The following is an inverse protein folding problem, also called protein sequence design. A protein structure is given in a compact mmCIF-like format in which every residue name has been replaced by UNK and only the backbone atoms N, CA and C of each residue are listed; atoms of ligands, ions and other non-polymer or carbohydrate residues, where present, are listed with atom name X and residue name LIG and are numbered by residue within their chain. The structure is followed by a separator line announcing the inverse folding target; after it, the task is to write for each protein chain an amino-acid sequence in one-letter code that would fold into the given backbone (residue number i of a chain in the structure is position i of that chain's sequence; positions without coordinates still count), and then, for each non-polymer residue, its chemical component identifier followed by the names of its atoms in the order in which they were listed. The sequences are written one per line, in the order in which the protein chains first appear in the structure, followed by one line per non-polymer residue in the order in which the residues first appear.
data_IF_751562642271
#
_entry.id   IF_751562642271
#
_cell.length_a   1.000
_cell.length_b   1.000
_cell.length_c   1.000
_cell.angle_alpha   90.00
_cell.angle_beta   90.00
_cell.angle_gamma   90.00
#
_symmetry.space_group_name_H-M   'P 1'
#
loop_
_entity.id
_entity.type
_entity.pdbx_description
1 polymer ?
#
# COMPACT_ATOMS: atom_id res chain seq x y z
N UNK A 1 10.91 5.40 11.40
CA UNK A 1 9.34 4.88 11.26
C UNK A 1 8.69 4.83 12.45
N UNK A 2 7.30 5.89 12.64
CA UNK A 2 6.78 5.87 13.67
C UNK A 2 5.04 4.91 13.54
N UNK A 3 4.87 3.90 14.28
CA UNK A 3 3.80 3.35 13.41
C UNK A 3 2.63 3.12 14.42
N UNK A 4 1.35 3.08 14.20
CA UNK A 4 0.14 2.50 15.12
C UNK A 4 -0.92 1.26 14.64
N UNK A 5 -1.40 0.50 14.99
CA UNK A 5 -2.15 -0.74 14.63
C UNK A 5 -3.48 -0.27 15.37
N UNK A 6 -4.45 -0.53 14.85
CA UNK A 6 -5.85 -0.47 15.38
C UNK A 6 -6.90 -1.53 14.85
N UNK A 7 -7.46 -2.27 15.99
CA UNK A 7 -8.92 -3.04 15.35
C UNK A 7 -9.78 -2.93 15.48
N UNK A 8 -10.91 -3.25 14.65
CA UNK A 8 -11.95 -2.99 14.90
C UNK A 8 -13.25 -4.12 14.18
N UNK A 9 -13.22 -5.45 14.94
CA UNK A 9 -14.21 -6.53 14.23
C UNK A 9 -12.70 -7.28 13.60
N UNK A 10 -12.79 -7.63 11.91
CA UNK A 10 -12.00 -8.32 11.60
C UNK A 10 -10.85 -6.96 10.55
N UNK A 11 -11.19 -5.79 10.97
CA UNK A 11 -10.86 -4.58 10.17
C UNK A 11 -9.59 -4.07 10.79
N UNK A 12 -8.35 -4.13 10.01
CA UNK A 12 -7.30 -2.96 10.86
C UNK A 12 -6.80 -1.91 10.26
N UNK A 13 -6.37 -1.02 11.04
CA UNK A 13 -5.87 -0.21 10.48
C UNK A 13 -4.84 0.35 11.10
N UNK A 14 -3.26 0.42 10.12
CA UNK A 14 -1.73 0.38 10.32
C UNK A 14 -1.52 2.02 9.43
N UNK A 15 -1.47 2.66 10.69
CA UNK A 15 -1.01 4.38 10.57
C UNK A 15 0.86 4.44 10.51
N UNK A 16 0.69 4.62 9.42
CA UNK A 16 2.13 5.45 9.13
C UNK A 16 2.49 6.44 9.29
N UNK A 17 3.24 6.80 9.60
CA UNK A 17 3.71 8.40 9.84
C UNK A 17 5.39 8.71 9.86
N UNK A 18 6.01 10.17 9.02
CA UNK A 18 7.36 10.47 8.74
C UNK A 18 7.84 9.47 7.70
N UNK A 19 8.84 9.59 7.74
CA UNK A 19 9.82 9.17 6.26
C UNK A 19 10.11 7.81 6.60
N UNK A 20 9.44 6.88 5.42
CA UNK A 20 9.70 5.83 5.11
C UNK A 20 10.81 5.23 4.44
N UNK A 21 12.02 4.99 5.03
CA UNK A 21 13.59 5.18 4.59
C UNK A 21 13.76 3.55 4.66
N UNK A 22 14.73 2.81 3.80
CA UNK A 22 15.77 1.74 3.51
C UNK A 22 15.44 1.09 4.64
N UNK A 23 16.08 1.52 5.88
CA UNK A 23 16.20 1.41 6.76
C UNK A 23 14.98 1.23 7.65
N UNK A 24 13.65 1.73 7.78
CA UNK A 24 12.05 1.07 7.77
C UNK A 24 12.19 0.21 7.58
N UNK A 25 12.44 -0.27 5.78
CA UNK A 25 11.65 -1.59 5.29
C UNK A 25 11.85 -3.21 6.08
N UNK A 26 12.70 -2.94 7.04
CA UNK A 26 12.28 -4.35 7.87
C UNK A 26 11.06 -4.40 9.08
N UNK A 27 11.06 -2.91 9.59
CA UNK A 27 10.15 -3.20 10.14
C UNK A 27 8.95 -3.07 9.82
N UNK A 28 8.73 -2.25 8.69
CA UNK A 28 7.52 -1.99 7.65
C UNK A 28 6.90 -3.49 7.77
N UNK A 29 7.67 -4.38 7.35
CA UNK A 29 7.27 -5.87 6.83
C UNK A 29 7.03 -6.25 8.55
N UNK A 30 7.35 -6.45 9.16
CA UNK A 30 7.03 -6.86 10.65
C UNK A 30 5.46 -6.10 10.83
N UNK A 31 5.40 -5.07 11.04
CA UNK A 31 4.19 -4.00 11.42
C UNK A 31 2.63 -5.09 10.43
N UNK A 32 3.38 -4.76 9.22
CA UNK A 32 2.54 -6.03 8.38
C UNK A 32 2.03 -6.85 8.78
N UNK A 33 2.80 -8.40 8.48
CA UNK A 33 2.98 -9.20 9.24
C UNK A 33 2.04 -9.38 10.38
N UNK A 34 2.10 -8.65 11.48
CA UNK A 34 1.40 -8.37 12.82
C UNK A 34 0.13 -8.18 12.22
N UNK A 35 0.01 -7.24 11.66
CA UNK A 35 -1.67 -6.72 11.05
C UNK A 35 -2.44 -7.80 10.62
N UNK A 36 -1.73 -8.05 9.41
CA UNK A 36 -2.45 -9.23 8.61
C UNK A 36 -2.35 -10.47 9.49
N UNK A 37 -1.96 -10.34 10.78
CA UNK A 37 -1.90 -11.54 11.57
C UNK A 37 -3.68 -11.61 11.49
N UNK A 38 -4.01 -10.59 12.16
CA UNK A 38 -5.31 -10.47 13.10
C UNK A 38 -6.17 -9.70 12.41
N UNK A 39 -5.95 -9.36 11.12
CA UNK A 39 -7.07 -8.45 10.31
C UNK A 39 -7.46 -9.37 9.06
N UNK A 40 -8.72 -9.22 8.66
CA UNK A 40 -8.88 -9.49 7.17
C UNK A 40 -8.69 -8.70 6.10
N UNK A 41 -9.32 -7.35 6.50
CA UNK A 41 -9.26 -5.89 5.90
C UNK A 41 -8.10 -5.31 6.44
N UNK A 42 -6.95 -4.89 6.17
CA UNK A 42 -5.74 -4.16 6.43
C UNK A 42 -5.55 -2.89 5.90
N UNK A 43 -6.16 -1.96 6.68
CA UNK A 43 -5.88 -0.54 5.60
C UNK A 43 -4.54 0.18 6.15
N UNK A 44 -3.54 0.46 5.11
CA UNK A 44 -2.61 1.29 5.36
C UNK A 44 -2.61 2.82 5.27
N UNK A 45 -3.07 3.75 6.60
CA UNK A 45 -2.76 5.01 6.25
C UNK A 45 -1.42 5.74 6.48
N UNK A 46 -1.06 6.53 5.23
CA UNK A 46 0.14 6.90 4.85
C UNK A 46 -0.29 8.28 5.00
N UNK A 47 -1.51 8.94 5.26
CA UNK A 47 -1.54 10.55 5.28
C UNK A 47 -0.54 11.32 6.00
N UNK A 48 0.23 10.71 6.70
CA UNK A 48 1.57 11.43 8.02
C UNK A 48 2.62 11.73 7.17
N UNK A 49 2.84 10.77 5.86
CA UNK A 49 4.32 10.40 5.13
C UNK A 49 4.82 11.38 4.06
N UNK A 50 5.75 12.11 4.46
CA UNK A 50 6.61 13.36 3.88
C UNK A 50 7.49 12.38 2.77
N UNK A 51 7.87 11.51 3.05
CA UNK A 51 9.08 10.48 1.73
C UNK A 51 8.44 8.95 2.20
N UNK A 52 8.85 8.62 0.49
CA UNK A 52 9.12 6.91 1.20
C UNK A 52 10.15 6.65 -0.15
N UNK A 53 10.95 5.25 -0.09
CA UNK A 53 11.71 4.64 -0.29
C UNK A 53 11.04 3.35 -1.18
N UNK A 54 11.79 3.24 -2.32
CA UNK A 54 11.46 2.03 -3.21
C UNK A 54 11.45 0.64 -2.10
N UNK A 55 12.24 0.70 -1.63
CA UNK A 55 12.20 -0.75 -0.71
C UNK A 55 11.28 -0.99 0.12
N UNK A 56 10.23 0.40 0.93
CA UNK A 56 9.64 0.28 1.77
C UNK A 56 8.20 0.25 0.55
N UNK A 57 7.94 0.49 -0.44
CA UNK A 57 6.97 0.14 -1.83
C UNK A 57 7.43 -1.55 -2.06
N UNK A 58 8.01 -1.54 -2.15
CA UNK A 58 8.28 -3.21 -2.74
C UNK A 58 7.72 -4.20 -1.30
N UNK A 59 8.15 -3.51 -0.25
CA UNK A 59 6.88 -4.17 0.93
C UNK A 59 6.25 -4.39 0.91
N UNK A 60 4.98 -3.29 0.73
CA UNK A 60 3.60 -3.11 0.87
C UNK A 60 3.12 -4.26 -0.31
N UNK A 61 4.34 -3.84 -1.38
CA UNK A 61 3.48 -4.84 -2.88
C UNK A 61 3.56 -6.50 -2.62
N UNK A 62 4.64 -6.80 -1.30
CA UNK A 62 4.61 -8.08 -1.55
C UNK A 62 3.62 -8.64 -0.13
N UNK A 63 3.35 -7.71 1.21
CA UNK A 63 2.42 -7.64 1.75
C UNK A 63 0.94 -7.63 1.22
N UNK A 64 0.31 -6.90 0.23
CA UNK A 64 -0.47 -7.06 -0.72
C UNK A 64 -0.98 -8.15 -1.67
N UNK A 65 0.20 -8.45 -1.75
CA UNK A 65 0.25 -9.92 -2.94
C UNK A 65 0.25 -11.28 -1.42
N UNK A 66 0.81 -11.17 -0.67
CA UNK A 66 0.48 -12.29 0.67
C UNK A 66 -0.82 -12.24 0.83
N UNK A 67 -1.66 -10.96 1.48
CA UNK A 67 -2.90 -10.83 1.88
C UNK A 67 -3.87 -11.41 0.31
N UNK A 68 -3.25 -11.13 -0.74
CA UNK A 68 -4.42 -11.68 -1.94
C UNK A 68 -4.37 -13.09 -1.69
N UNK A 69 -3.12 -13.62 -1.66
CA UNK A 69 -2.95 -14.95 -1.54
C UNK A 69 -3.71 -15.95 -0.20
N UNK A 70 -3.92 -15.43 0.61
CA UNK A 70 -4.31 -15.85 1.68
C UNK A 70 -5.97 -15.33 2.02
N UNK A 71 -7.03 -15.11 0.49
CA UNK A 71 -7.93 -14.57 0.89
C UNK A 71 -8.03 -13.17 1.83
N UNK A 72 -7.47 -12.13 2.22
CA UNK A 72 -7.20 -11.47 2.99
C UNK A 72 -6.93 -9.80 1.70
N UNK A 73 -7.52 -8.64 2.08
CA UNK A 73 -7.43 -7.55 2.01
C UNK A 73 -6.26 -6.24 2.26
N UNK A 74 -5.73 -5.72 1.65
CA UNK A 74 -4.49 -4.68 2.00
C UNK A 74 -4.75 -3.66 1.06
N UNK A 75 -5.28 -2.60 1.59
CA UNK A 75 -5.76 -1.21 0.76
C UNK A 75 -4.67 0.08 1.41
N UNK A 76 -4.68 1.02 0.33
CA UNK A 76 -3.83 2.15 0.68
C UNK A 76 -4.60 3.27 1.17
N UNK A 77 -4.59 3.92 2.26
CA UNK A 77 -5.47 5.13 2.57
C UNK A 77 -5.05 6.48 2.85
N UNK A 78 -5.36 7.77 2.02
CA UNK A 78 -4.91 9.55 2.35
C UNK A 78 -3.79 9.31 1.40
N UNK A 79 -3.35 8.41 0.56
CA UNK A 79 -1.99 8.77 -0.22
C UNK A 79 -2.01 10.77 -0.50
N UNK A 80 -0.98 10.94 -0.25
CA UNK A 80 -0.22 12.03 -0.32
C UNK A 80 -0.02 12.25 -1.69
N UNK A 81 0.59 13.85 -2.00
CA UNK A 81 0.94 13.57 -3.72
C UNK A 81 2.22 13.32 -3.45
N UNK A 82 3.59 13.18 -2.04
CA UNK A 82 4.73 12.62 -1.95
C UNK A 82 4.37 11.23 -2.42
N UNK A 83 3.82 10.74 -1.63
CA UNK A 83 3.67 9.16 -2.04
C UNK A 83 2.76 8.46 -3.39
N UNK A 84 1.94 9.44 -4.05
CA UNK A 84 1.82 9.57 -5.11
C UNK A 84 2.81 9.51 -5.81
N UNK A 85 3.99 10.50 -5.99
CA UNK A 85 4.90 10.93 -6.67
C UNK A 85 6.12 9.87 -6.79
N UNK A 86 6.26 8.84 -5.66
CA UNK A 86 7.65 8.38 -5.55
C UNK A 86 6.89 6.82 -6.02
N UNK A 87 5.33 6.33 -6.03
CA UNK A 87 4.82 5.43 -6.94
C UNK A 87 4.90 5.39 -8.10
N UNK A 88 4.56 6.70 -8.58
CA UNK A 88 4.76 6.73 -10.22
C UNK A 88 6.95 7.02 -11.18
N UNK A 89 7.33 8.03 -9.91
CA UNK A 89 8.95 7.77 -10.18
C UNK A 89 9.56 6.87 -10.07
N UNK A 90 9.12 5.77 -8.92
CA UNK A 90 9.51 4.92 -9.44
C UNK A 90 9.22 3.70 -10.30
N UNK A 91 8.26 3.66 -11.22
CA UNK A 91 7.74 2.92 -12.11
C UNK A 91 6.81 1.72 -11.95
N UNK A 92 5.90 1.96 -10.36
CA UNK A 92 5.43 0.94 -9.80
C UNK A 92 3.52 1.73 -10.27
N UNK A 93 3.51 2.05 -10.76
CA UNK A 93 2.16 2.69 -11.54
C UNK A 93 2.11 1.54 -12.64
N UNK A 94 1.11 1.01 -12.40
CA UNK A 94 0.41 0.23 -13.38
C UNK A 94 -0.97 0.38 -14.52
N UNK A 95 -1.18 0.54 -15.60
CA UNK A 95 -2.39 0.26 -16.00
C UNK A 95 -3.27 -0.71 -15.99
N UNK A 96 -2.12 -2.13 -15.40
CA UNK A 96 -3.46 -3.37 -14.58
C UNK A 96 -2.38 -3.81 -13.31
N UNK A 97 -4.00 -4.15 -12.96
CA UNK A 97 -3.21 -4.91 -11.38
C UNK A 97 -2.34 -6.20 -11.57
N UNK A 98 -1.41 -6.56 -10.48
CA UNK A 98 -0.94 -7.53 -10.41
C UNK A 98 -1.79 -8.92 -10.25
N UNK A 99 -1.04 -9.95 -10.93
CA UNK A 99 -1.79 -11.09 -11.36
C UNK A 99 -2.25 -11.57 -9.71
N UNK A 100 -1.68 -11.69 -8.86
CA UNK A 100 -2.01 -12.08 -7.48
C UNK A 100 -3.69 -11.34 -6.99
N UNK A 101 -3.71 -10.41 -7.10
CA UNK A 101 -5.14 -9.94 -6.95
C UNK A 101 -6.23 -10.56 -7.50
N UNK A 102 -6.28 -11.36 -8.61
CA UNK A 102 -7.28 -11.82 -9.30
C UNK A 102 -8.45 -10.32 -9.68
N UNK A 103 -9.89 -10.58 -8.89
CA UNK A 103 -10.66 -9.58 -9.00
C UNK A 103 -10.59 -8.39 -7.85
N UNK A 104 -9.69 -8.22 -7.40
CA UNK A 104 -9.44 -7.42 -6.25
C UNK A 104 -8.83 -6.08 -6.52
N UNK A 105 -8.77 -5.03 -5.65
CA UNK A 105 -8.19 -3.53 -6.44
C UNK A 105 -6.25 -3.80 -6.08
N UNK A 106 -5.44 -4.19 -7.42
CA UNK A 106 -3.98 -3.82 -6.72
C UNK A 106 -3.61 -2.43 -6.86
N UNK A 107 -3.07 -2.45 -5.03
CA UNK A 107 -2.42 -1.18 -4.69
C UNK A 107 -2.13 0.03 -6.02
N UNK A 108 -1.20 -0.53 -7.17
CA UNK A 108 -0.36 0.10 -8.22
C UNK A 108 -1.45 0.57 -9.04
N UNK A 109 -2.52 0.07 -9.13
CA UNK A 109 -3.25 0.18 -10.79
C UNK A 109 -4.00 1.49 -10.63
N UNK A 110 -3.69 1.98 -11.66
CA UNK A 110 -3.99 3.30 -11.99
C UNK A 110 -5.61 3.14 -12.55
N UNK A 111 -6.63 3.76 -11.62
CA UNK A 111 -8.27 3.71 -11.56
C UNK A 111 -8.52 4.83 -12.51
N UNK A 112 -7.43 5.92 -12.39
CA UNK A 112 -7.29 6.89 -13.47
C UNK A 112 -7.42 6.92 -14.74
N UNK A 113 -7.03 5.96 -15.49
CA UNK A 113 -6.78 4.83 -16.54
C UNK A 113 -8.59 4.97 -17.46
N UNK A 114 -9.58 4.42 -16.34
CA UNK A 114 -11.08 4.08 -16.69
C UNK A 114 -11.38 5.47 -16.79
N UNK A 115 -10.99 6.68 -16.80
CA UNK A 115 -11.34 8.18 -17.22
C UNK A 115 -10.39 8.95 -18.54
N UNK A 116 -8.56 8.28 -18.22
CA UNK A 116 -8.02 9.03 -19.10
C UNK A 116 -8.33 8.51 -20.64
N UNK A 117 -8.77 7.63 -21.10
CA UNK A 117 -9.34 8.01 -22.42
C UNK A 117 -9.98 8.69 -23.38
N UNK A 118 -10.41 9.62 -22.58
CA UNK A 118 -10.77 10.95 -22.96
C UNK A 118 -9.97 12.08 -22.21
N UNK A 119 -9.14 12.66 -23.39
CA UNK A 119 -7.69 13.87 -23.44
C UNK A 119 -6.65 12.65 -23.33
N UNK A 120 -6.11 13.06 -24.20
CA UNK A 120 -4.42 12.96 -24.81
C UNK A 120 -3.41 13.85 -23.68
N UNK A 121 -3.11 13.52 -23.13
CA UNK A 121 -1.43 14.23 -22.91
C UNK A 121 -0.42 12.97 -21.87
#
# INVERSE_FOLDING_TARGET
MNDTFNLSGDAGTLTLRESLTIEDAARLKEALVEALLVSTHLAVDVAAIDAIDLCCLQVLCSAHRTAASRDKTLTILNPGDCFRQAVRETGYLRHMGCKETGSRPCLWADRNGERAERETW
#
